data_IF_088812875816
#
_entry.id   IF_088812875816
#
_cell.length_a   1.000
_cell.length_b   1.000
_cell.length_c   1.000
_cell.angle_alpha   90.00
_cell.angle_beta   90.00
_cell.angle_gamma   90.00
#
_symmetry.space_group_name_H-M   'P 1'
#
loop_
_entity.id
_entity.type
_entity.pdbx_description
1 polymer ?
#
# COMPACT_ATOMS: atom_id res chain seq x y z
N UNK A 1 -17.03 4.26 32.42
CA UNK A 1 -17.09 3.15 32.00
C UNK A 1 -16.14 2.52 31.05
N UNK A 2 -15.86 1.46 30.48
CA UNK A 2 -15.42 1.06 29.63
C UNK A 2 -16.25 0.40 28.88
N UNK A 3 -16.55 0.45 27.60
CA UNK A 3 -17.82 -0.17 26.87
C UNK A 3 -16.74 -1.37 26.42
N UNK A 4 -17.00 -2.54 26.35
CA UNK A 4 -16.44 -3.46 26.40
C UNK A 4 -17.24 -3.97 25.36
N UNK A 5 -16.83 -3.67 24.33
CA UNK A 5 -17.55 -4.11 22.32
C UNK A 5 -17.59 -5.72 22.20
N UNK A 6 -18.92 -6.45 23.08
CA UNK A 6 -18.64 -7.90 22.43
C UNK A 6 -18.71 -8.17 20.94
N UNK A 7 -17.77 -7.98 20.04
CA UNK A 7 -17.76 -8.08 18.73
C UNK A 7 -18.02 -9.77 18.15
N UNK A 8 -18.73 -9.66 17.50
CA UNK A 8 -18.91 -11.04 16.74
C UNK A 8 -17.82 -11.68 16.01
N UNK A 9 -17.81 -13.13 15.83
CA UNK A 9 -16.79 -13.55 15.39
C UNK A 9 -16.24 -13.23 13.56
N UNK A 10 -17.69 -13.29 13.05
CA UNK A 10 -17.68 -12.68 11.66
C UNK A 10 -16.77 -10.84 12.00
N UNK A 11 -17.41 -10.27 12.76
CA UNK A 11 -16.77 -8.75 13.26
C UNK A 11 -15.26 -8.64 13.20
N UNK A 12 -14.58 -9.38 14.19
CA UNK A 12 -13.55 -9.80 13.97
C UNK A 12 -12.47 -10.88 12.96
N UNK A 13 -13.09 -11.44 11.89
CA UNK A 13 -12.73 -12.14 11.03
C UNK A 13 -12.38 -10.64 10.29
N UNK A 14 -13.66 -10.37 10.14
CA UNK A 14 -13.42 -9.26 8.95
C UNK A 14 -12.34 -8.29 9.50
N UNK A 15 -12.28 -7.49 10.43
CA UNK A 15 -11.54 -6.52 11.10
C UNK A 15 -9.90 -7.57 10.79
N UNK A 16 -9.86 -8.19 10.75
CA UNK A 16 -8.58 -9.01 10.62
C UNK A 16 -8.06 -8.77 9.37
N UNK A 17 -8.78 -8.99 8.00
CA UNK A 17 -8.70 -9.26 6.95
C UNK A 17 -8.43 -7.56 6.07
N UNK A 18 -9.19 -6.82 6.90
CA UNK A 18 -9.24 -5.65 6.40
C UNK A 18 -7.42 -5.09 6.74
N UNK A 19 -7.34 -5.07 8.24
CA UNK A 19 -6.00 -4.50 8.93
C UNK A 19 -4.78 -5.57 8.03
N UNK A 20 -4.74 -7.06 7.55
CA UNK A 20 -3.92 -7.73 6.53
C UNK A 20 -3.79 -7.06 5.39
N UNK A 21 -5.20 -6.58 4.77
CA UNK A 21 -4.97 -6.02 3.24
C UNK A 21 -4.30 -4.42 3.41
N UNK A 22 -4.52 -3.36 4.46
CA UNK A 22 -3.81 -2.63 4.74
C UNK A 22 -1.98 -2.33 4.89
N UNK A 23 -1.79 -3.66 5.97
CA UNK A 23 -0.18 -3.97 6.33
C UNK A 23 0.04 -4.41 4.99
N UNK A 24 -0.71 -5.52 4.07
CA UNK A 24 0.22 -5.53 2.67
C UNK A 24 0.37 -4.35 1.62
N UNK A 25 -0.56 -3.36 1.98
CA UNK A 25 -0.36 -2.37 1.11
C UNK A 25 0.99 -1.16 1.62
N UNK A 26 1.11 -0.86 3.12
CA UNK A 26 2.39 -0.19 3.12
C UNK A 26 3.33 -0.81 2.94
N UNK A 27 3.70 -2.61 3.17
CA UNK A 27 4.77 -3.23 2.54
C UNK A 27 5.16 -3.07 1.34
N UNK A 28 4.17 -3.21 0.34
CA UNK A 28 4.37 -2.88 -1.04
C UNK A 28 4.87 -2.16 -1.11
N UNK A 29 4.23 -0.62 -0.59
CA UNK A 29 4.96 0.70 -0.87
C UNK A 29 6.55 0.47 -0.29
N UNK A 30 6.82 0.40 0.92
CA UNK A 30 8.42 0.17 1.17
C UNK A 30 9.28 -1.11 0.52
N UNK A 31 8.87 -1.81 -0.36
CA UNK A 31 9.82 -2.45 -0.80
C UNK A 31 9.63 -1.79 -2.24
N UNK A 32 8.75 -1.24 -2.59
CA UNK A 32 9.16 -0.28 -3.96
C UNK A 32 9.75 0.88 -3.73
N UNK A 33 9.77 1.23 -3.20
CA UNK A 33 10.85 2.65 -2.41
C UNK A 33 12.41 1.95 -1.95
N UNK A 34 12.33 1.22 -1.48
CA UNK A 34 13.73 0.68 -1.22
C UNK A 34 14.15 0.06 -2.90
N UNK A 35 13.43 -0.40 -3.53
CA UNK A 35 13.98 -0.92 -4.70
C UNK A 35 14.00 0.39 -5.90
N UNK A 36 13.40 1.18 -5.46
CA UNK A 36 13.61 2.43 -6.76
C UNK A 36 14.79 3.14 -6.19
N UNK A 37 15.09 3.16 -5.16
CA UNK A 37 16.16 4.41 -4.12
C UNK A 37 15.36 5.66 -4.26
N UNK A 38 14.35 5.77 -4.54
CA UNK A 38 13.35 7.11 -4.11
C UNK A 38 13.03 6.95 -2.92
N UNK A 39 13.07 7.99 -2.41
CA UNK A 39 12.57 8.92 -0.79
C UNK A 39 11.40 8.81 -0.63
N UNK A 40 11.12 8.49 0.81
CA UNK A 40 10.03 8.96 0.91
C UNK A 40 8.89 10.71 0.87
N UNK A 41 10.10 11.05 0.89
CA UNK A 41 9.70 13.05 0.20
C UNK A 41 9.57 13.10 -1.32
N UNK A 42 10.09 12.27 -2.35
CA UNK A 42 10.20 12.11 -3.38
C UNK A 42 8.66 11.78 -3.47
N UNK A 43 8.15 10.55 -3.32
CA UNK A 43 6.61 9.96 -2.96
C UNK A 43 6.17 11.36 -2.84
N UNK A 44 6.05 12.07 -1.90
CA UNK A 44 5.33 12.40 -1.07
C UNK A 44 5.10 14.14 -1.98
N UNK A 45 6.09 14.61 -3.05
CA UNK A 45 6.18 15.78 -3.77
C UNK A 45 5.64 14.85 -4.65
N UNK A 46 5.35 13.99 -5.40
CA UNK A 46 4.49 13.35 -6.61
C UNK A 46 3.28 13.44 -6.42
N UNK A 47 2.71 12.68 -5.45
CA UNK A 47 1.43 12.64 -4.37
C UNK A 47 0.39 13.76 -4.07
N UNK A 48 1.34 15.08 -4.28
CA UNK A 48 1.00 16.00 -3.55
C UNK A 48 -0.01 16.09 -2.33
N UNK A 49 0.58 14.78 -1.69
CA UNK A 49 0.44 14.62 0.12
C UNK A 49 1.32 15.27 0.98
N UNK A 50 0.44 15.75 2.18
CA UNK A 50 1.02 16.17 3.64
C UNK A 50 2.15 15.15 3.78
N UNK A 51 3.93 15.32 3.96
CA UNK A 51 4.59 14.39 4.50
C UNK A 51 4.25 13.61 5.88
N UNK A 52 3.99 14.48 7.13
CA UNK A 52 3.50 14.36 8.21
C UNK A 52 2.07 12.97 8.16
N UNK A 53 1.17 13.18 7.23
CA UNK A 53 0.09 12.11 6.90
C UNK A 53 0.53 10.98 6.25
N UNK A 54 1.98 11.07 5.37
CA UNK A 54 2.26 9.98 4.71
C UNK A 54 3.19 9.10 5.82
N UNK A 55 3.62 9.63 6.98
CA UNK A 55 5.02 9.23 7.43
C UNK A 55 4.16 8.41 8.19
N UNK A 56 2.86 9.02 9.05
CA UNK A 56 1.74 8.82 10.20
C UNK A 56 1.55 6.91 9.56
N UNK A 57 1.02 7.30 7.93
CA UNK A 57 0.37 5.87 7.74
C UNK A 57 1.49 5.02 7.33
N UNK A 58 2.79 5.72 6.29
CA UNK A 58 3.89 4.69 6.18
C UNK A 58 4.50 3.69 7.44
N UNK A 59 4.63 4.68 8.69
CA UNK A 59 4.83 3.70 10.20
C UNK A 59 3.92 2.95 10.38
N UNK A 60 2.81 2.68 9.84
CA UNK A 60 1.62 1.45 10.38
C UNK A 60 1.10 2.39 11.63
N UNK A 61 0.78 3.98 12.18
CA UNK A 61 0.32 4.29 13.21
C UNK A 61 -0.86 4.34 12.70
N UNK A 62 -2.16 3.25 13.26
CA UNK A 62 -2.94 3.43 13.56
C UNK A 62 -3.98 4.22 13.79
N UNK A 63 -4.97 5.02 13.52
CA UNK A 63 -5.54 4.89 12.17
C UNK A 63 -5.64 5.68 11.00
N UNK A 64 -4.20 6.42 10.91
CA UNK A 64 -4.29 7.31 10.04
C UNK A 64 -3.96 6.08 8.83
N UNK A 65 -5.13 6.55 7.69
CA UNK A 65 -4.88 5.51 6.63
C UNK A 65 -5.21 6.85 4.87
N UNK A 66 -4.62 6.74 4.18
CA UNK A 66 -4.75 6.76 2.61
C UNK A 66 -5.62 6.60 1.92
N UNK A 67 -6.24 7.21 1.27
CA UNK A 67 -7.40 6.55 0.82
C UNK A 67 -6.49 5.81 -0.69
N UNK A 68 -7.76 5.15 -1.12
CA UNK A 68 -7.30 3.76 -2.39
C UNK A 68 -6.61 4.40 -3.49
N UNK A 69 -6.98 5.74 -4.12
CA UNK A 69 -6.31 6.57 -4.99
C UNK A 69 -5.04 7.23 -4.56
N UNK A 70 -4.63 7.77 -3.51
CA UNK A 70 -3.44 7.97 -3.22
C UNK A 70 -2.86 7.02 -3.21
N UNK A 71 -3.20 5.90 -2.81
CA UNK A 71 -2.26 4.70 -2.85
C UNK A 71 -1.90 3.89 -3.98
N UNK A 72 -3.13 3.75 -4.87
CA UNK A 72 -2.87 3.08 -6.37
C UNK A 72 -2.13 4.43 -7.37
N UNK A 73 -2.08 5.41 -6.81
CA UNK A 73 -1.02 6.47 -7.68
C UNK A 73 0.27 6.01 -7.34
N UNK A 74 0.52 6.31 -6.00
CA UNK A 74 1.97 5.81 -5.59
C UNK A 74 2.44 4.59 -5.85
N UNK A 75 1.73 3.47 -6.30
CA UNK A 75 2.15 1.85 -7.07
C UNK A 75 2.62 2.66 -8.32
N UNK A 76 1.81 2.91 -8.92
CA UNK A 76 1.83 3.36 -10.55
C UNK A 76 3.05 4.28 -10.94
N UNK A 77 3.42 5.52 -9.58
CA UNK A 77 4.82 6.30 -9.92
C UNK A 77 6.09 4.95 -9.87
N UNK A 78 5.94 4.34 -8.99
CA UNK A 78 6.95 3.85 -8.30
C UNK A 78 7.20 2.68 -9.14
N UNK A 79 6.83 2.00 -10.01
CA UNK A 79 6.43 1.18 -10.97
C UNK A 79 7.02 1.68 -12.25
N UNK A 80 6.44 2.40 -12.37
CA UNK A 80 6.91 3.13 -14.10
C UNK A 80 8.93 4.05 -13.71
N UNK A 81 8.72 4.31 -12.67
CA UNK A 81 9.75 4.57 -12.07
C UNK A 81 10.91 3.95 -12.62
N UNK A 82 10.52 2.55 -11.87
CA UNK A 82 11.92 1.28 -11.60
C UNK A 82 11.90 0.69 -13.26
N UNK A 83 10.44 1.11 -13.75
CA UNK A 83 10.38 0.43 -15.38
C UNK A 83 11.39 1.62 -16.36
N UNK A 84 11.61 2.75 -15.88
CA UNK A 84 12.40 3.58 -16.73
C UNK A 84 13.52 3.45 -16.79
N UNK A 85 14.13 3.08 -15.11
CA UNK A 85 15.30 2.71 -15.30
C UNK A 85 15.96 1.54 -15.01
N UNK A 86 15.03 0.72 -15.51
CA UNK A 86 15.26 -0.88 -15.63
C UNK A 86 15.52 -1.42 -14.46
N UNK A 87 14.85 -1.49 -13.65
CA UNK A 87 15.36 -1.62 -12.01
C UNK A 87 14.20 -2.84 -12.04
N UNK A 88 14.28 -4.66 -11.45
CA UNK A 88 13.51 -5.15 -11.99
C UNK A 88 12.76 -5.41 -10.61
N UNK A 89 11.32 -6.33 -10.70
CA UNK A 89 10.74 -6.40 -9.47
C UNK A 89 11.21 -7.69 -8.51
N UNK A 90 11.10 -7.77 -7.30
CA UNK A 90 11.78 -8.75 -6.38
C UNK A 90 10.54 -9.73 -6.74
N UNK A 91 10.75 -11.04 -6.12
CA UNK A 91 10.13 -11.76 -5.70
C UNK A 91 9.07 -11.12 -4.80
N UNK A 92 9.51 -10.39 -3.47
CA UNK A 92 8.38 -10.67 -2.34
C UNK A 92 7.56 -9.02 -3.07
N UNK A 93 8.22 -7.84 -3.86
CA UNK A 93 7.44 -7.06 -4.52
C UNK A 93 6.21 -7.95 -5.69
N UNK A 94 6.74 -8.96 -6.23
CA UNK A 94 5.57 -9.91 -7.20
C UNK A 94 5.03 -10.27 -6.32
N UNK A 95 4.64 -11.29 -5.37
CA UNK A 95 3.89 -11.71 -4.51
C UNK A 95 3.22 -10.59 -3.71
N UNK A 96 2.97 -9.35 -3.13
CA UNK A 96 2.52 -8.33 -2.76
C UNK A 96 1.46 -7.90 -3.53
N UNK A 97 2.29 -7.36 -4.82
CA UNK A 97 1.01 -7.21 -6.04
C UNK A 97 0.19 -8.07 -6.18
N UNK A 98 -0.12 -9.24 -5.90
CA UNK A 98 -0.53 -10.75 -6.14
C UNK A 98 -1.72 -10.52 -4.97
N UNK A 99 -1.22 -10.52 -3.82
CA UNK A 99 -1.74 -10.39 -2.57
C UNK A 99 -2.75 -9.44 -2.26
N UNK A 100 -2.36 -8.09 -2.97
CA UNK A 100 -2.87 -6.81 -2.71
C UNK A 100 -3.88 -6.34 -4.09
N UNK A 101 -4.02 -7.42 -5.00
CA UNK A 101 -4.89 -7.41 -5.94
C UNK A 101 -4.69 -6.36 -6.97
N UNK A 102 -3.55 -5.72 -6.36
CA UNK A 102 -3.49 -4.35 -7.57
C UNK A 102 -3.66 -4.14 -8.98
N UNK A 103 -3.50 -5.27 -9.09
CA UNK A 103 -3.82 -5.68 -11.21
C UNK A 103 -4.57 -7.06 -11.02
N UNK A 104 -6.11 -7.11 -10.86
CA UNK A 104 -6.54 -8.01 -11.66
C UNK A 104 -6.88 -7.54 -13.00
N UNK A 105 -6.26 -8.35 -13.81
CA UNK A 105 -6.05 -8.06 -15.12
C UNK A 105 -8.05 -8.40 -15.47
N UNK A 106 -8.88 -7.53 -15.32
CA UNK A 106 -9.83 -7.79 -16.13
C UNK A 106 -9.09 -7.98 -17.78
N UNK A 107 -9.33 -9.42 -17.80
CA UNK A 107 -8.90 -9.85 -19.23
C UNK A 107 -9.93 -8.86 -20.21
N UNK A 108 -9.22 -7.63 -21.12
CA UNK A 108 -9.31 -7.26 -22.15
C UNK A 108 -9.40 -8.50 -23.31
N UNK A 109 -10.85 -9.00 -23.29
CA UNK A 109 -11.23 -9.53 -23.94
C UNK A 109 -11.04 -9.31 -25.55
N UNK A 110 -9.81 -9.42 -26.35
CA UNK A 110 -9.26 -9.40 -27.55
C UNK A 110 -10.16 -10.50 -28.26
#
# INVERSE_FOLDING_TARGET
>A
MKQKCNHTLAEIEENNIVDRIYNNQILLIKELLHASGLTTEDLCVHLDIDKSTFYRWYQNNHPVRIDSHTYIHACIFLQQHMAEHKIPFTEEITKLIEDTELFCPHPIMS
#
